data_IF_264759097805
#
_entry.id   IF_264759097805
#
_cell.length_a   1.000
_cell.length_b   1.000
_cell.length_c   1.000
_cell.angle_alpha   90.00
_cell.angle_beta   90.00
_cell.angle_gamma   90.00
#
_symmetry.space_group_name_H-M   'P 1'
#
loop_
_entity.id
_entity.type
_entity.pdbx_description
1 polymer ?
#
# COMPACT_ATOMS: atom_id res chain seq x y z
N UNK A 1 -9.70 -15.91 -43.51
CA UNK A 1 -9.93 -15.52 -42.50
C UNK A 1 -9.07 -14.33 -41.35
N UNK A 2 -9.11 -13.42 -41.33
CA UNK A 2 -8.13 -12.07 -40.67
C UNK A 2 -9.17 -12.74 -39.09
N UNK A 3 -8.41 -12.98 -37.94
CA UNK A 3 -8.64 -13.02 -36.78
C UNK A 3 -8.68 -11.91 -35.63
N UNK A 4 -8.53 -11.12 -36.31
CA UNK A 4 -8.42 -9.58 -35.81
C UNK A 4 -9.29 -8.38 -36.80
N UNK A 5 -10.01 -8.06 -35.29
CA UNK A 5 -10.77 -6.73 -36.09
C UNK A 5 -9.88 -5.64 -35.44
N UNK A 6 -10.21 -4.44 -36.25
CA UNK A 6 -9.66 -3.11 -35.80
C UNK A 6 -10.89 -2.33 -36.12
N UNK A 7 -10.59 -1.09 -35.13
CA UNK A 7 -11.85 -0.15 -34.86
C UNK A 7 -10.84 0.97 -34.47
N UNK A 8 -11.60 2.16 -34.63
CA UNK A 8 -11.29 3.38 -33.89
C UNK A 8 -12.79 3.75 -33.58
N UNK A 9 -12.61 4.33 -32.35
CA UNK A 9 -13.82 4.82 -31.37
C UNK A 9 -14.15 4.47 -30.72
N UNK A 10 -15.41 4.72 -29.91
CA UNK A 10 -16.12 3.65 -28.86
C UNK A 10 -15.66 3.87 -27.29
N UNK A 11 -17.24 3.63 -26.78
CA UNK A 11 -16.89 4.12 -25.04
C UNK A 11 -17.45 2.75 -24.33
N UNK A 12 -16.27 2.56 -23.36
CA UNK A 12 -16.31 1.33 -22.59
C UNK A 12 -17.02 2.37 -21.30
N UNK A 13 -17.96 1.14 -20.76
CA UNK A 13 -18.57 1.78 -19.50
C UNK A 13 -18.35 0.90 -18.30
N UNK A 14 -18.15 1.41 -16.66
CA UNK A 14 -18.11 0.51 -15.47
C UNK A 14 -18.92 0.15 -15.22
N UNK A 15 -20.30 -0.39 -15.89
CA UNK A 15 -21.70 -0.90 -15.67
C UNK A 15 -21.70 -2.19 -14.83
N UNK A 16 -20.71 -3.25 -15.48
CA UNK A 16 -20.37 -4.51 -14.83
C UNK A 16 -20.07 -4.25 -13.24
N UNK A 17 -19.34 -3.03 -12.72
CA UNK A 17 -18.63 -2.96 -11.42
C UNK A 17 -19.78 -2.28 -10.65
N UNK A 18 -21.15 -1.91 -11.55
CA UNK A 18 -22.14 -1.31 -10.68
C UNK A 18 -22.23 1.07 -10.53
N UNK A 19 -21.30 0.95 -11.85
CA UNK A 19 -21.07 2.20 -12.00
C UNK A 19 -21.91 2.89 -12.78
N UNK A 20 -22.45 4.22 -12.68
CA UNK A 20 -23.10 4.83 -13.84
C UNK A 20 -22.34 5.36 -14.91
N UNK A 21 -22.76 5.03 -16.47
CA UNK A 21 -22.04 5.32 -17.67
C UNK A 21 -22.06 6.46 -17.73
N UNK A 22 -22.50 7.28 -16.98
CA UNK A 22 -22.24 9.30 -17.72
C UNK A 22 -21.21 9.60 -16.51
N UNK A 23 -21.24 8.85 -15.39
CA UNK A 23 -20.14 9.02 -13.97
C UNK A 23 -18.72 8.46 -14.90
N UNK A 24 -18.53 7.03 -15.25
CA UNK A 24 -17.06 6.45 -15.07
C UNK A 24 -17.16 5.83 -16.49
N UNK A 25 -16.64 6.10 -17.23
CA UNK A 25 -16.30 5.42 -18.57
C UNK A 25 -14.98 5.84 -19.13
N UNK A 26 -14.35 5.02 -20.64
CA UNK A 26 -13.21 5.28 -21.07
C UNK A 26 -13.92 5.48 -22.66
N UNK A 27 -13.41 6.19 -23.30
CA UNK A 27 -13.63 6.86 -24.85
C UNK A 27 -12.24 6.32 -25.44
N UNK A 28 -12.56 5.13 -26.27
CA UNK A 28 -10.92 4.23 -27.16
C UNK A 28 -11.07 5.58 -28.37
N UNK A 29 -9.54 5.28 -28.47
CA UNK A 29 -9.34 5.70 -30.03
C UNK A 29 -8.90 4.75 -31.22
N UNK A 30 -7.88 4.18 -31.50
CA UNK A 30 -7.60 3.00 -32.28
C UNK A 30 -7.42 1.64 -31.61
N UNK A 31 -8.27 0.60 -31.91
CA UNK A 31 -7.94 -0.93 -30.68
C UNK A 31 -7.78 -1.55 -31.81
N UNK A 32 -7.55 -2.78 -31.51
CA UNK A 32 -7.63 -4.34 -32.00
C UNK A 32 -7.95 -5.31 -31.00
N UNK A 33 -8.37 -6.06 -31.93
CA UNK A 33 -9.48 -7.28 -30.64
C UNK A 33 -8.73 -8.46 -31.94
N UNK A 34 -8.41 -9.33 -31.12
CA UNK A 34 -7.95 -10.77 -31.26
C UNK A 34 -9.76 -11.71 -31.33
N UNK A 35 -9.54 -12.37 -32.31
CA UNK A 35 -11.44 -12.83 -32.59
C UNK A 35 -11.10 -14.00 -31.79
N UNK A 36 -9.70 -14.44 -31.38
CA UNK A 36 -9.82 -15.54 -30.54
C UNK A 36 -9.80 -15.60 -29.25
N UNK A 37 -9.90 -14.81 -28.68
CA UNK A 37 -9.53 -14.29 -27.30
C UNK A 37 -11.03 -13.74 -26.76
N UNK A 38 -11.68 -14.04 -25.56
CA UNK A 38 -12.70 -13.20 -24.71
C UNK A 38 -11.97 -11.64 -24.10
N UNK A 39 -11.42 -11.34 -24.69
CA UNK A 39 -10.38 -10.32 -24.15
C UNK A 39 -9.64 -9.40 -25.02
N UNK A 40 -9.64 -8.22 -24.90
CA UNK A 40 -8.79 -6.94 -25.72
C UNK A 40 -8.00 -5.86 -25.02
N UNK A 41 -6.96 -5.32 -25.67
CA UNK A 41 -6.30 -4.35 -25.21
C UNK A 41 -6.75 -2.80 -25.63
N UNK A 42 -6.55 -1.78 -25.80
CA UNK A 42 -6.87 -0.60 -26.35
C UNK A 42 -5.85 0.00 -25.51
N UNK A 43 -5.01 0.66 -26.39
CA UNK A 43 -3.60 1.81 -25.94
C UNK A 43 -4.50 3.28 -25.88
N UNK A 44 -3.94 4.01 -25.40
CA UNK A 44 -4.43 5.96 -25.45
C UNK A 44 -5.52 5.71 -25.32
N UNK A 45 -6.47 5.34 -24.25
CA UNK A 45 -7.78 5.70 -24.04
C UNK A 45 -8.29 6.76 -23.43
N UNK A 46 -9.24 7.57 -23.08
CA UNK A 46 -9.08 8.80 -22.27
C UNK A 46 -10.51 8.30 -21.82
N UNK A 47 -10.26 7.75 -19.88
CA UNK A 47 -10.56 7.53 -18.85
C UNK A 47 -11.24 8.79 -18.41
N UNK A 48 -12.41 8.80 -17.85
CA UNK A 48 -13.24 9.57 -17.08
C UNK A 48 -13.58 8.82 -16.01
N UNK A 49 -13.37 9.43 -14.67
CA UNK A 49 -14.49 9.41 -13.16
C UNK A 49 -14.24 10.53 -12.94
N UNK A 50 -15.63 10.97 -12.85
CA UNK A 50 -16.78 11.70 -12.45
C UNK A 50 -16.81 11.80 -10.24
N UNK A 51 -16.49 10.41 -10.03
CA UNK A 51 -16.26 10.28 -8.45
C UNK A 51 -15.19 10.85 -7.75
N UNK A 52 -14.33 10.32 -8.27
CA UNK A 52 -13.14 10.45 -7.83
C UNK A 52 -11.69 11.89 -8.81
N UNK A 53 -12.31 12.26 -10.05
CA UNK A 53 -11.65 12.91 -10.50
C UNK A 53 -12.18 14.36 -11.30
N UNK A 54 -11.93 14.75 -11.15
CA UNK A 54 -12.29 16.49 -12.66
C UNK A 54 -11.95 16.23 -13.50
N UNK A 55 -10.60 15.80 -13.78
CA UNK A 55 -9.83 15.61 -15.67
C UNK A 55 -10.02 14.13 -15.27
N UNK A 56 -10.23 14.17 -17.43
CA UNK A 56 -9.94 12.43 -17.83
C UNK A 56 -7.73 12.43 -17.59
N UNK A 57 -8.39 11.29 -17.79
CA UNK A 57 -6.73 10.76 -17.75
C UNK A 57 -6.68 10.19 -18.40
N UNK A 58 -5.19 9.78 -19.55
CA UNK A 58 -4.60 9.07 -20.57
C UNK A 58 -3.92 7.49 -19.96
N UNK A 59 -3.87 6.27 -20.50
CA UNK A 59 -3.88 5.07 -20.15
C UNK A 59 -4.28 3.87 -20.91
N UNK A 60 -3.69 2.96 -20.62
CA UNK A 60 -4.37 1.62 -20.98
C UNK A 60 -5.47 1.02 -20.65
N UNK A 61 -6.59 0.24 -21.51
CA UNK A 61 -7.68 -0.44 -21.17
C UNK A 61 -7.37 -1.99 -21.53
N UNK A 62 -7.48 -2.89 -20.63
CA UNK A 62 -7.39 -4.00 -20.84
C UNK A 62 -8.82 -4.62 -20.22
N UNK A 63 -9.67 -5.09 -21.30
CA UNK A 63 -11.07 -5.68 -21.27
C UNK A 63 -11.21 -7.25 -21.19
N UNK A 64 -12.23 -7.77 -20.37
CA UNK A 64 -11.89 -9.54 -20.37
C UNK A 64 -13.78 -9.45 -20.22
N UNK A 65 -14.35 -10.86 -20.59
CA UNK A 65 -15.59 -11.44 -20.60
C UNK A 65 -15.54 -11.81 -19.28
N UNK A 66 -16.21 -12.40 -18.39
CA UNK A 66 -15.46 -12.71 -17.09
C UNK A 66 -17.08 -12.64 -16.40
N UNK A 67 -17.92 -13.71 -16.15
CA UNK A 67 -18.86 -13.85 -15.20
C UNK A 67 -18.47 -13.60 -13.72
N UNK A 68 -19.16 -12.27 -13.32
CA UNK A 68 -19.38 -11.66 -11.88
C UNK A 68 -21.07 -12.18 -11.19
N UNK A 69 -20.84 -12.63 -10.16
CA UNK A 69 -22.20 -12.89 -9.47
C UNK A 69 -22.81 -11.80 -9.02
N UNK A 70 -21.96 -10.72 -8.56
CA UNK A 70 -22.54 -9.62 -8.03
C UNK A 70 -21.50 -8.13 -8.57
N UNK A 71 -22.06 -7.04 -8.74
CA UNK A 71 -21.35 -5.76 -9.13
C UNK A 71 -20.34 -5.75 -8.90
N UNK A 72 -20.32 -5.73 -7.28
CA UNK A 72 -18.78 -5.53 -6.10
C UNK A 72 -17.36 -6.91 -6.78
N UNK A 73 -18.27 -7.75 -7.44
CA UNK A 73 -16.88 -8.95 -7.35
C UNK A 73 -15.79 -8.43 -9.15
N UNK A 74 -16.64 -7.82 -10.03
CA UNK A 74 -15.90 -7.14 -11.18
C UNK A 74 -14.76 -6.85 -10.63
N UNK A 75 -13.59 -7.63 -11.73
CA UNK A 75 -12.40 -7.29 -12.34
C UNK A 75 -12.10 -6.31 -13.11
N UNK A 76 -13.33 -6.44 -14.35
CA UNK A 76 -12.88 -6.04 -15.66
C UNK A 76 -14.04 -4.55 -16.02
N UNK A 77 -13.97 -3.80 -16.72
CA UNK A 77 -13.01 -3.32 -17.13
C UNK A 77 -11.47 -3.00 -16.65
N UNK A 78 -10.42 -2.97 -16.69
CA UNK A 78 -9.09 -2.46 -16.23
C UNK A 78 -9.01 -1.37 -17.02
N UNK A 79 -8.54 -0.16 -16.19
CA UNK A 79 -7.85 0.69 -16.81
C UNK A 79 -6.24 1.09 -16.06
N UNK A 80 -5.40 1.36 -16.60
CA UNK A 80 -4.30 1.96 -15.97
C UNK A 80 -3.74 3.18 -16.40
N UNK A 81 -3.07 3.90 -15.78
CA UNK A 81 -3.08 5.15 -15.66
C UNK A 81 -1.57 5.52 -16.65
N UNK A 82 -1.27 5.96 -17.84
CA UNK A 82 0.17 6.43 -18.21
C UNK A 82 0.93 6.94 -16.90
N UNK A 83 0.72 8.12 -16.43
CA UNK A 83 1.66 9.07 -15.47
C UNK A 83 1.35 8.23 -14.28
N UNK A 84 2.18 8.07 -13.55
CA UNK A 84 2.70 7.38 -12.92
C UNK A 84 2.48 7.66 -11.30
N UNK A 85 2.63 9.18 -11.61
CA UNK A 85 2.53 10.07 -10.01
C UNK A 85 1.46 10.71 -10.47
N UNK A 86 0.48 10.58 -10.29
CA UNK A 86 -0.52 11.93 -9.66
C UNK A 86 -0.66 12.29 -8.22
N UNK A 87 -0.99 13.90 -8.03
CA UNK A 87 -1.52 14.17 -6.74
C UNK A 87 -2.95 14.24 -6.16
N UNK A 88 -3.51 13.81 -5.45
CA UNK A 88 -4.95 14.11 -5.57
C UNK A 88 -4.70 14.75 -3.67
N UNK A 89 -5.38 15.77 -3.77
CA UNK A 89 -5.54 16.40 -2.32
C UNK A 89 -7.08 15.90 -1.66
N UNK A 90 -7.11 16.04 -0.67
CA UNK A 90 -8.08 15.48 0.10
C UNK A 90 -9.03 14.75 -0.52
N UNK A 91 -8.18 13.12 -1.15
CA UNK A 91 -8.60 12.08 -1.30
C UNK A 91 -9.94 11.89 -0.36
N UNK A 92 -9.67 11.64 0.66
CA UNK A 92 -10.68 12.15 1.85
C UNK A 92 -10.32 13.21 3.00
N UNK A 93 -11.03 13.96 3.60
CA UNK A 93 -10.67 14.93 4.48
C UNK A 93 -9.56 14.74 5.18
N UNK A 94 -8.62 15.67 4.80
CA UNK A 94 -7.05 15.42 5.72
C UNK A 94 -6.19 14.60 5.09
N UNK A 95 -6.21 13.78 3.90
CA UNK A 95 -5.89 12.58 3.10
C UNK A 95 -5.65 12.70 1.88
N UNK A 96 -4.25 13.32 1.29
CA UNK A 96 -4.02 13.51 0.27
C UNK A 96 -2.75 11.83 -0.11
N UNK A 97 -3.27 11.52 -1.49
CA UNK A 97 -2.81 10.52 -2.02
C UNK A 97 -1.51 10.77 -3.26
N UNK A 98 -0.67 10.57 -3.66
CA UNK A 98 0.43 10.62 -4.36
C UNK A 98 0.30 9.44 -5.18
N UNK A 99 0.76 8.86 -6.32
CA UNK A 99 1.00 7.85 -6.98
C UNK A 99 0.10 7.68 -8.52
N UNK A 100 0.15 6.32 -9.13
CA UNK A 100 -0.26 5.85 -10.14
C UNK A 100 -2.20 5.54 -10.15
N UNK A 101 -2.74 5.43 -10.75
CA UNK A 101 -3.70 5.17 -10.39
C UNK A 101 -5.06 3.90 -11.68
N UNK A 102 -4.93 3.03 -10.87
CA UNK A 102 -5.56 1.92 -11.59
C UNK A 102 -6.99 1.72 -11.68
N UNK A 103 -8.02 1.30 -12.72
CA UNK A 103 -9.46 1.31 -12.24
C UNK A 103 -9.80 -0.31 -12.58
N UNK A 104 -9.96 -1.08 -11.58
CA UNK A 104 -9.85 -2.42 -11.80
C UNK A 104 -11.40 -2.86 -11.37
N UNK A 105 -12.25 -3.11 -12.80
CA UNK A 105 -13.78 -3.78 -12.22
C UNK A 105 -14.35 -2.70 -11.41
N UNK A 106 -14.97 -3.26 -10.24
CA UNK A 106 -15.54 -2.55 -9.43
C UNK A 106 -14.57 -1.35 -8.57
N UNK A 107 -13.03 -1.68 -8.62
CA UNK A 107 -12.29 -0.98 -7.56
C UNK A 107 -11.13 0.21 -8.47
N UNK A 108 -11.59 1.56 -7.41
CA UNK A 108 -9.98 2.25 -8.00
C UNK A 108 -9.20 1.61 -6.76
N UNK A 109 -7.78 2.02 -7.55
CA UNK A 109 -6.78 1.62 -6.53
C UNK A 109 -5.34 2.52 -6.94
N UNK A 110 -4.74 2.77 -6.16
CA UNK A 110 -3.76 3.63 -6.01
C UNK A 110 -2.54 2.23 -6.61
N UNK A 111 -1.37 2.48 -7.56
CA UNK A 111 -0.54 1.73 -7.99
C UNK A 111 0.88 2.93 -7.93
N UNK A 112 1.96 1.75 -7.18
CA UNK A 112 3.17 2.15 -7.21
C UNK A 112 4.17 1.34 -7.91
N UNK A 113 5.21 1.39 -7.98
CA UNK A 113 6.53 0.53 -8.20
C UNK A 113 7.93 0.53 -6.73
N UNK A 114 8.57 -0.43 -7.13
CA UNK A 114 9.39 -0.36 -5.56
C UNK A 114 10.27 0.51 -5.65
N UNK A 115 10.46 1.11 -6.48
CA UNK A 115 11.44 2.22 -6.57
C UNK A 115 10.74 3.68 -6.47
N UNK A 116 9.29 3.75 -7.00
CA UNK A 116 8.45 5.22 -7.37
C UNK A 116 6.85 4.23 -6.06
N UNK A 117 7.27 3.66 -5.22
CA UNK A 117 5.63 3.62 -4.54
C UNK A 117 4.92 4.73 -4.37
N UNK A 118 3.33 4.68 -4.23
CA UNK A 118 2.58 5.12 -3.96
C UNK A 118 2.53 5.72 -2.55
N UNK A 119 2.02 6.93 -2.57
CA UNK A 119 2.24 7.56 -0.76
C UNK A 119 0.53 7.99 -0.47
N UNK A 120 0.00 7.92 0.50
CA UNK A 120 -0.87 9.00 1.54
C UNK A 120 -0.27 9.17 2.82
N UNK A 121 -0.99 10.66 2.70
CA UNK A 121 0.09 11.39 3.44
C UNK A 121 -1.47 12.41 4.78
N UNK A 122 -1.67 11.76 5.50
CA UNK A 122 -2.46 12.68 6.95
C UNK A 122 -2.32 13.38 7.44
N UNK A 123 -2.94 14.03 7.64
CA UNK A 123 -3.03 15.65 8.28
C UNK A 123 -3.81 15.40 9.45
N UNK A 124 -3.35 16.33 10.32
CA UNK A 124 -4.06 16.59 11.69
C UNK A 124 -3.98 18.23 12.30
N UNK A 125 -5.22 18.45 11.88
CA UNK A 125 -4.84 20.13 12.03
C UNK A 125 -4.01 21.00 11.31
N UNK A 126 -3.70 20.64 9.60
CA UNK A 126 -3.15 21.32 8.65
C UNK A 126 -1.59 20.72 9.03
N UNK A 127 -1.37 19.77 10.02
CA UNK A 127 0.17 19.46 10.13
C UNK A 127 0.20 17.72 10.00
N UNK A 128 1.43 17.44 8.85
CA UNK A 128 1.80 16.10 8.52
C UNK A 128 2.09 15.07 9.93
N UNK A 129 1.02 14.44 9.89
CA UNK A 129 1.46 13.32 11.43
C UNK A 129 1.60 12.24 10.68
N UNK A 130 1.14 11.76 9.74
CA UNK A 130 1.98 10.20 9.43
C UNK A 130 1.83 10.49 7.55
N UNK A 131 2.90 9.22 7.24
CA UNK A 131 2.93 8.90 5.83
C UNK A 131 2.90 7.66 5.95
N UNK A 132 2.31 6.69 4.91
CA UNK A 132 2.21 5.71 4.43
C UNK A 132 2.92 5.37 3.04
N UNK A 133 3.55 4.00 2.68
CA UNK A 133 3.70 4.19 1.45
C UNK A 133 3.81 3.01 0.74
N UNK A 134 3.19 2.78 -0.41
CA UNK A 134 2.98 0.94 -0.85
C UNK A 134 3.11 1.13 -2.45
N UNK A 135 3.34 -0.51 -2.78
CA UNK A 135 2.94 -0.25 -4.23
C UNK A 135 1.87 -0.02 -4.54
N UNK A 136 0.51 -0.57 -3.47
CA UNK A 136 -0.85 -0.96 -3.95
C UNK A 136 -1.85 -0.04 -2.84
N UNK A 137 -2.49 0.67 -2.91
CA UNK A 137 -3.67 0.84 -2.28
C UNK A 137 -5.05 0.55 -3.30
N UNK A 138 -5.74 -0.08 -1.94
CA UNK A 138 -6.95 -0.02 -2.27
C UNK A 138 -7.80 0.48 -1.75
N UNK A 139 -8.94 1.53 -2.62
CA UNK A 139 -9.54 2.77 -2.24
C UNK A 139 -11.15 2.45 -2.31
N UNK A 140 -11.83 2.43 -1.32
CA UNK A 140 -13.46 2.91 -0.82
C UNK A 140 -13.87 3.88 -0.63
N UNK A 141 -15.23 3.95 -1.18
CA UNK A 141 -15.73 5.54 -0.60
C UNK A 141 -15.50 5.35 1.47
N UNK A 142 -15.21 4.03 2.21
CA UNK A 142 -15.64 3.69 3.19
C UNK A 142 -14.04 4.01 4.08
N UNK A 143 -12.87 3.47 3.08
CA UNK A 143 -11.93 3.27 3.40
C UNK A 143 -10.71 3.07 2.65
N UNK A 144 -10.06 3.05 3.13
CA UNK A 144 -8.55 2.71 2.25
C UNK A 144 -7.47 1.66 2.91
N UNK A 145 -7.28 0.76 1.94
CA UNK A 145 -5.81 -0.06 3.11
C UNK A 145 -5.00 -0.76 1.99
N UNK A 146 -3.93 -1.52 2.29
CA UNK A 146 -2.77 -1.69 2.00
C UNK A 146 -2.45 -3.41 2.42
N UNK A 147 -1.69 -4.00 2.15
CA UNK A 147 -1.05 -5.07 2.71
C UNK A 147 0.29 -5.35 3.32
N UNK A 148 0.85 -3.95 2.31
CA UNK A 148 2.76 -3.86 2.38
C UNK A 148 2.83 -2.78 2.81
N UNK A 149 2.86 -2.10 3.62
CA UNK A 149 2.81 -0.43 3.80
C UNK A 149 3.71 -0.43 4.87
N UNK A 150 4.70 0.71 4.16
CA UNK A 150 5.51 1.33 4.88
C UNK A 150 5.16 2.49 5.66
N UNK A 151 5.43 2.60 7.02
CA UNK A 151 4.88 3.72 7.97
C UNK A 151 5.35 4.44 8.40
N UNK A 152 5.31 5.28 8.53
CA UNK A 152 5.93 6.81 9.07
C UNK A 152 5.02 7.65 9.75
N UNK A 153 5.11 7.54 11.36
CA UNK A 153 4.10 8.49 12.11
C UNK A 153 5.21 9.71 12.37
N UNK A 154 4.89 10.69 12.70
CA UNK A 154 5.73 12.27 12.70
C UNK A 154 5.68 12.70 14.29
N UNK A 155 7.13 12.65 14.99
CA UNK A 155 6.91 13.10 16.07
C UNK A 155 7.93 14.27 16.15
N UNK A 156 7.17 15.50 15.90
CA UNK A 156 8.83 16.61 15.81
C UNK A 156 9.04 16.51 14.85
N UNK A 157 10.62 16.24 15.38
CA UNK A 157 11.98 16.15 14.00
C UNK A 157 12.22 14.46 13.99
N UNK A 158 11.54 14.06 14.63
CA UNK A 158 11.55 12.50 14.15
C UNK A 158 10.57 11.63 14.30
N UNK A 159 10.21 10.00 14.38
CA UNK A 159 9.63 9.54 14.35
C UNK A 159 9.50 7.94 15.04
N UNK A 160 7.87 7.60 14.90
CA UNK A 160 7.78 6.13 14.51
C UNK A 160 7.82 5.36 13.20
N UNK A 161 8.67 4.17 12.92
CA UNK A 161 9.16 4.14 11.75
C UNK A 161 8.65 2.56 11.62
N UNK A 162 8.17 1.91 10.29
CA UNK A 162 7.98 0.02 10.49
C UNK A 162 7.99 -0.03 8.58
N UNK A 163 8.85 -0.68 8.69
CA UNK A 163 8.88 -0.80 7.09
C UNK A 163 7.26 -2.02 6.07
N UNK A 164 7.06 -2.84 6.59
CA UNK A 164 5.51 -3.67 6.25
C UNK A 164 4.75 -3.96 7.57
N UNK A 165 3.40 -2.71 7.15
CA UNK A 165 2.52 -3.27 7.90
C UNK A 165 1.21 -3.68 6.63
N UNK A 166 0.07 -3.62 7.32
CA UNK A 166 -1.28 -4.00 6.79
C UNK A 166 -1.57 -2.62 7.30
N UNK A 167 -1.95 -1.67 6.34
CA UNK A 167 -2.45 -0.69 6.91
C UNK A 167 -4.21 -0.57 6.40
N UNK A 168 -4.46 0.10 7.71
CA UNK A 168 -6.54 0.37 7.19
C UNK A 168 -6.71 1.55 7.79
N UNK A 169 -7.40 2.70 6.93
CA UNK A 169 -7.71 3.77 7.14
C UNK A 169 -9.56 3.66 7.10
N UNK A 170 -9.87 4.14 8.23
CA UNK A 170 -11.53 3.68 8.32
C UNK A 170 -11.94 5.18 8.43
N UNK A 171 -12.76 6.08 7.20
CA UNK A 171 -12.87 7.52 7.20
C UNK A 171 -14.13 7.84 7.80
N UNK A 172 -15.13 7.25 7.99
CA UNK A 172 -16.46 7.46 8.91
C UNK A 172 -16.01 8.04 10.27
N UNK A 173 -14.84 6.86 11.00
CA UNK A 173 -14.47 6.51 12.33
C UNK A 173 -13.25 7.44 12.09
N UNK A 174 -12.80 7.82 11.27
CA UNK A 174 -11.23 9.30 11.56
C UNK A 174 -10.39 7.79 11.77
N UNK A 175 -10.65 6.66 11.91
CA UNK A 175 -9.41 5.40 12.37
C UNK A 175 -8.45 5.42 11.74
N UNK A 176 -7.22 5.14 11.76
CA UNK A 176 -6.16 4.30 11.59
C UNK A 176 -5.92 3.08 11.94
N UNK A 177 -6.16 1.72 11.46
CA UNK A 177 -5.65 0.66 11.90
C UNK A 177 -4.03 -0.09 11.29
N UNK A 178 -2.95 -0.21 12.07
CA UNK A 178 -1.83 -0.55 11.82
C UNK A 178 -1.46 -1.85 12.54
N UNK A 179 -1.47 -3.66 11.27
CA UNK A 179 -1.50 -4.19 11.81
C UNK A 179 0.17 -5.58 11.31
N UNK A 180 0.56 -5.63 11.58
CA UNK A 180 1.50 -7.12 11.77
C UNK A 180 1.04 -7.97 10.85
N UNK A 181 1.46 -8.74 9.98
CA UNK A 181 0.84 -9.54 9.33
C UNK A 181 2.31 -10.88 9.55
N UNK A 182 1.94 -12.12 9.54
CA UNK A 182 2.88 -13.32 9.49
C UNK A 182 4.13 -13.39 8.35
N UNK A 183 4.18 -12.17 8.02
CA UNK A 183 5.18 -11.86 6.83
C UNK A 183 6.61 -11.59 7.58
N UNK A 184 8.06 -12.18 7.58
CA UNK A 184 8.74 -12.31 8.09
C UNK A 184 9.35 -10.45 8.53
N UNK A 185 9.03 -9.77 7.51
CA UNK A 185 9.38 -8.48 7.40
C UNK A 185 8.49 -7.79 8.07
N UNK A 186 7.19 -8.31 8.48
CA UNK A 186 6.49 -7.34 9.42
C UNK A 186 6.30 -7.71 10.58
N UNK A 187 7.28 -8.97 11.34
CA UNK A 187 7.70 -8.90 12.21
C UNK A 187 8.40 -8.07 12.93
N UNK A 188 9.33 -7.62 12.23
CA UNK A 188 10.26 -6.19 12.87
C UNK A 188 9.66 -5.77 13.68
N UNK A 189 10.45 -5.30 14.87
CA UNK A 189 9.64 -4.35 15.92
C UNK A 189 9.41 -2.90 15.15
N UNK A 190 8.83 -1.78 15.79
CA UNK A 190 8.87 -0.08 15.54
C UNK A 190 9.89 0.01 15.86
N UNK A 191 10.45 0.85 15.08
CA UNK A 191 11.74 2.07 15.71
C UNK A 191 11.05 3.50 15.77
N UNK A 192 11.09 3.75 17.13
CA UNK A 192 11.16 4.79 17.88
C UNK A 192 12.20 5.82 17.80
N UNK A 193 12.92 6.40 16.94
CA UNK A 193 14.06 7.16 17.01
C UNK A 193 13.82 8.44 18.21
N UNK A 194 12.49 8.86 18.05
CA UNK A 194 12.31 9.87 18.86
C UNK A 194 12.38 9.57 20.50
N UNK A 195 11.99 8.54 21.13
CA UNK A 195 12.09 7.91 22.05
C UNK A 195 13.53 7.07 22.80
N UNK A 196 14.15 7.07 21.46
CA UNK A 196 15.00 5.69 21.18
C UNK A 196 14.86 4.84 21.58
N UNK A 197 13.92 3.85 21.45
CA UNK A 197 13.68 2.42 21.64
C UNK A 197 13.31 1.71 20.34
N UNK A 198 13.01 0.59 20.55
CA UNK A 198 12.41 -0.44 19.61
C UNK A 198 10.85 -1.02 20.12
N UNK A 199 10.19 -0.79 19.20
CA UNK A 199 8.51 -1.19 20.22
C UNK A 199 7.79 -2.46 19.31
N UNK A 200 7.51 -3.23 20.17
CA UNK A 200 6.89 -4.93 19.72
C UNK A 200 6.08 -4.84 20.67
N UNK A 201 4.78 -4.62 19.50
CA UNK A 201 3.52 -5.11 19.88
C UNK A 201 2.93 -5.31 18.33
N UNK A 202 1.71 -5.89 18.49
CA UNK A 202 0.89 -6.43 17.38
C UNK A 202 0.17 -5.66 16.51
N UNK A 203 -0.25 -4.73 17.48
CA UNK A 203 -1.59 -3.62 16.47
C UNK A 203 -1.40 -2.34 16.70
N UNK A 204 -1.11 -0.90 16.32
CA UNK A 204 -1.22 0.10 16.80
C UNK A 204 -2.86 0.66 16.01
N UNK A 205 -3.60 1.14 16.81
CA UNK A 205 -5.11 1.59 16.43
C UNK A 205 -4.57 3.41 16.83
N UNK A 206 -4.93 4.25 16.20
CA UNK A 206 -5.25 5.82 16.37
C UNK A 206 -6.75 6.40 16.00
N UNK A 207 -7.42 6.87 16.53
CA UNK A 207 -8.42 7.70 15.82
C UNK A 207 -8.13 9.39 15.76
N UNK A 208 -7.93 9.74 14.61
CA UNK A 208 -7.31 11.09 14.49
C UNK A 208 -7.58 12.03 15.22
N UNK A 209 -9.31 11.97 15.45
CA UNK A 209 -9.52 13.05 16.67
C UNK A 209 -9.26 12.69 18.17
N UNK A 210 -8.32 12.60 18.03
CA UNK A 210 -7.96 12.05 19.40
C UNK A 210 -6.01 12.24 19.97
N UNK A 211 -5.33 12.17 20.84
CA UNK A 211 -4.25 12.19 21.35
C UNK A 211 -3.31 11.13 21.80
N UNK A 212 -4.29 10.02 21.67
CA UNK A 212 -3.78 8.77 22.11
C UNK A 212 -3.73 7.79 20.80
N UNK A 213 -2.63 7.53 20.72
CA UNK A 213 -2.57 6.00 20.12
C UNK A 213 -2.43 5.08 21.07
N UNK A 214 -3.08 3.96 21.06
CA UNK A 214 -3.77 2.66 21.48
C UNK A 214 -2.76 1.43 20.83
N UNK A 215 -1.77 1.00 21.51
CA UNK A 215 -1.35 -0.31 21.40
C UNK A 215 -1.56 -2.05 21.57
N UNK A 216 -1.98 -2.72 21.32
CA UNK A 216 -2.79 -3.56 21.33
C UNK A 216 -2.38 -5.00 20.76
N UNK A 217 -3.06 -6.33 21.33
CA UNK A 217 -2.87 -7.31 20.56
C UNK A 217 -4.59 -6.87 19.36
N UNK A 218 -3.90 -8.14 18.10
CA UNK A 218 -5.38 -7.95 17.11
C UNK A 218 -6.72 -8.40 17.82
N UNK A 219 -7.76 -7.95 16.98
CA UNK A 219 -8.84 -8.17 17.62
C UNK A 219 -8.63 -9.56 17.36
N UNK A 220 -9.48 -10.70 18.77
CA UNK A 220 -9.77 -11.62 18.71
C UNK A 220 -8.62 -12.11 19.41
N UNK A 221 -7.24 -11.93 19.69
CA UNK A 221 -6.34 -12.58 20.29
C UNK A 221 -6.43 -12.52 21.91
N UNK A 222 -6.38 -13.73 22.18
CA UNK A 222 -6.13 -13.72 23.59
C UNK A 222 -5.86 -13.62 24.34
N UNK A 223 -4.30 -13.27 24.46
CA UNK A 223 -3.66 -13.04 25.02
C UNK A 223 -2.24 -11.65 23.94
N UNK A 224 -2.02 -10.62 24.63
CA UNK A 224 -1.05 -9.29 23.57
C UNK A 224 0.16 -9.41 24.66
N UNK A 225 1.26 -8.98 24.21
CA UNK A 225 2.45 -8.66 24.01
C UNK A 225 2.65 -7.02 23.87
N UNK A 226 3.69 -6.52 24.07
CA UNK A 226 4.14 -5.65 24.30
C UNK A 226 5.48 -5.35 24.63
N UNK A 227 6.57 -4.87 23.83
CA UNK A 227 7.82 -4.91 24.48
C UNK A 227 8.67 -3.93 23.97
N UNK A 228 8.96 -3.34 25.21
CA UNK A 228 9.59 -1.99 24.56
C UNK A 228 11.30 -1.86 25.11
N UNK A 229 12.35 -2.41 23.98
CA UNK A 229 13.67 -2.19 24.57
C UNK A 229 14.15 -0.76 23.73
N UNK A 230 15.18 -0.58 24.91
CA UNK A 230 16.31 0.63 24.33
C UNK A 230 17.30 0.30 22.96
N UNK A 231 17.32 1.13 22.36
CA UNK A 231 18.54 0.97 20.78
C UNK A 231 19.60 0.86 21.71
N UNK A 232 20.10 1.11 22.81
CA UNK A 232 21.37 0.72 23.31
C UNK A 232 21.33 -0.58 24.32
N UNK A 233 20.14 -0.73 24.80
CA UNK A 233 20.19 -2.21 25.66
C UNK A 233 21.18 -3.57 24.95
N UNK A 234 21.74 -3.74 26.21
CA UNK A 234 22.95 -4.69 26.30
C UNK A 234 22.60 -5.92 27.52
N UNK A 235 22.70 -6.65 26.76
CA UNK A 235 22.38 -7.89 28.29
C UNK A 235 23.59 -8.97 27.94
N UNK A 236 24.43 -9.13 28.65
CA UNK A 236 25.67 -10.38 28.54
C UNK A 236 24.92 -12.23 28.37
N UNK A 237 23.85 -12.22 28.74
CA UNK A 237 23.07 -13.32 29.27
C UNK A 237 22.47 -13.53 28.04
N UNK A 238 21.87 -12.78 27.32
CA UNK A 238 20.75 -13.09 25.86
C UNK A 238 22.09 -12.91 24.84
N UNK A 239 23.25 -12.34 25.03
CA UNK A 239 24.19 -12.35 24.24
C UNK A 239 25.28 -13.36 23.80
N UNK A 240 25.24 -14.41 24.79
CA UNK A 240 25.77 -15.39 25.06
C UNK A 240 24.86 -16.52 24.78
N UNK A 241 23.32 -16.54 25.35
CA UNK A 241 22.42 -17.44 24.73
C UNK A 241 22.34 -17.29 23.39
N UNK A 242 22.52 -16.71 22.34
CA UNK A 242 22.54 -16.72 20.86
C UNK A 242 23.61 -17.10 20.38
N UNK A 243 24.59 -17.92 21.17
CA UNK A 243 25.53 -18.87 20.81
C UNK A 243 25.03 -20.08 20.72
N UNK A 244 24.03 -20.54 21.36
CA UNK A 244 23.34 -21.78 21.70
C UNK A 244 24.67 -22.60 21.63
N UNK A 245 24.92 -23.85 20.99
CA UNK A 245 25.64 -24.73 21.25
C UNK A 245 26.98 -24.69 20.22
N UNK A 246 26.88 -23.43 19.43
CA UNK A 246 27.89 -23.19 18.18
C UNK A 246 29.05 -22.71 19.15
N UNK A 247 30.40 -22.87 18.63
CA UNK A 247 31.53 -22.70 18.70
C UNK A 247 32.49 -21.17 18.54
N UNK A 248 31.01 -20.53 17.89
CA UNK A 248 31.42 -19.00 17.54
C UNK A 248 30.11 -18.35 17.60
N UNK A 249 30.52 -17.27 18.31
CA UNK A 249 28.86 -16.44 18.04
C UNK A 249 28.19 -15.51 17.40
N UNK A 250 27.57 -15.63 16.48
CA UNK A 250 26.78 -15.03 15.32
C UNK A 250 27.23 -14.09 15.35
N UNK A 251 27.37 -12.87 15.62
CA UNK A 251 27.01 -11.62 15.87
C UNK A 251 29.11 -11.23 15.95
N UNK A 252 29.81 -11.53 16.55
CA UNK A 252 31.38 -11.70 15.87
C UNK A 252 31.68 -12.25 14.89
N UNK A 253 31.20 -13.43 14.37
CA UNK A 253 31.22 -13.99 12.88
C UNK A 253 30.74 -13.25 11.74
N UNK A 254 30.11 -12.36 12.15
CA UNK A 254 29.36 -11.49 11.26
C UNK A 254 30.37 -10.35 11.13
N UNK A 255 30.53 -9.57 12.50
CA UNK A 255 31.42 -8.45 12.36
C UNK A 255 33.02 -9.01 11.34
N UNK A 256 33.43 -10.01 12.03
CA UNK A 256 34.65 -10.86 11.51
C UNK A 256 34.48 -10.57 9.94
N UNK A 257 33.59 -11.18 9.38
CA UNK A 257 33.16 -10.81 8.11
C UNK A 257 33.18 -9.64 7.48
N UNK A 258 32.28 -8.57 8.22
CA UNK A 258 32.61 -6.96 7.16
C UNK A 258 33.85 -7.03 7.49
N UNK A 259 34.84 -6.86 8.76
CA UNK A 259 36.28 -6.62 8.87
C UNK A 259 36.73 -7.27 7.73
N UNK A 260 36.64 -8.40 6.86
CA UNK A 260 37.29 -9.08 6.50
C UNK A 260 36.88 -8.35 4.98
N UNK A 261 35.72 -8.61 4.48
CA UNK A 261 35.25 -7.55 3.38
C UNK A 261 35.62 -6.37 3.13
N UNK A 262 35.38 -5.51 4.44
CA UNK A 262 36.35 -3.97 4.56
C UNK A 262 34.59 -2.97 4.39
N UNK A 263 33.27 -3.85 4.59
CA UNK A 263 32.55 -3.22 3.94
C UNK A 263 31.77 -3.79 5.36
N UNK A 264 30.29 -2.82 6.08
CA UNK A 264 29.43 -3.51 6.79
C UNK A 264 28.25 -3.58 6.07
N UNK A 265 28.35 -3.37 4.65
CA UNK A 265 27.29 -3.89 3.84
C UNK A 265 27.72 -4.77 2.93
N UNK A 266 27.28 -5.66 2.82
CA UNK A 266 27.25 -6.98 2.08
C UNK A 266 26.42 -7.25 1.15
N UNK A 267 26.58 -8.30 0.16
CA UNK A 267 25.05 -8.80 -0.25
C UNK A 267 25.15 -10.32 0.64
N UNK A 268 23.84 -10.47 1.00
CA UNK A 268 23.46 -12.16 1.28
C UNK A 268 22.89 -12.75 -0.27
N UNK A 269 23.62 -14.17 -0.13
CA UNK A 269 23.04 -15.16 -1.39
C UNK A 269 22.54 -16.01 -0.89
#
# INVERSE_FOLDING_TARGET
>A
IENTWKGEGGIVTWERGGYNPSEVFAVLQDYEIELKKSEYFAEDVTFTNKIYFDEPLKGVLHDKVKFNKKPEDATYPKFDSYTKKFVIEDLYENIDYEGGLSMQGSKLVGTGTLENTAKLRIYKNDTLVLSAASVYFGFRSDRVSSLRTAVTIKLRNDSIFHSNLFFTYRVKFKELTLLKSDDYSSQAPYSNSYHKVDMNFDQLTWRMDEDIMTFSAPRGAAIGYAYFESVNYFNYNKFMNMMMLDRAHPLVSLKSFANKYGSDEFPVN
#
